data_IF_421361438497
#
_entry.id   IF_421361438497
#
_cell.length_a   1.000
_cell.length_b   1.000
_cell.length_c   1.000
_cell.angle_alpha   90.00
_cell.angle_beta   90.00
_cell.angle_gamma   90.00
#
_symmetry.space_group_name_H-M   'P 1'
#
loop_
_entity.id
_entity.type
_entity.pdbx_description
1 polymer ?
#
# COMPACT_ATOMS: atom_id res chain seq x y z
N UNK A 1 24.69 -6.17 11.84
CA UNK A 1 25.15 -4.68 11.56
C UNK A 1 25.32 -4.31 10.28
N UNK A 2 25.66 -5.15 9.09
CA UNK A 2 25.54 -4.15 7.85
C UNK A 2 24.27 -4.06 7.18
N UNK A 3 23.33 -5.38 7.10
CA UNK A 3 22.27 -5.23 7.00
C UNK A 3 21.25 -4.34 7.66
N UNK A 4 21.59 -4.62 8.61
CA UNK A 4 20.52 -2.90 9.33
C UNK A 4 21.06 -1.98 8.66
N UNK A 5 22.06 -1.11 8.76
CA UNK A 5 22.51 -0.02 8.14
C UNK A 5 21.90 0.16 6.79
N UNK A 6 22.21 -1.28 6.28
CA UNK A 6 21.53 -0.89 4.70
C UNK A 6 20.33 -0.84 4.19
N UNK A 7 19.39 -1.66 5.46
CA UNK A 7 17.62 -1.19 5.60
C UNK A 7 17.50 0.09 5.98
N UNK A 8 18.38 1.01 7.00
CA UNK A 8 17.76 2.22 7.65
C UNK A 8 18.32 3.22 6.22
N UNK A 9 19.77 2.95 5.89
CA UNK A 9 20.11 3.95 4.62
C UNK A 9 18.67 4.25 4.05
N UNK A 10 18.73 2.93 3.14
CA UNK A 10 17.51 2.79 2.29
C UNK A 10 16.23 3.50 2.35
N UNK A 11 15.74 3.51 4.00
CA UNK A 11 14.40 4.09 4.85
C UNK A 11 14.80 5.37 4.27
N UNK A 12 15.99 5.95 4.84
CA UNK A 12 16.31 7.34 4.55
C UNK A 12 16.65 7.56 2.80
N UNK A 13 16.84 6.73 2.25
CA UNK A 13 17.05 7.37 0.81
C UNK A 13 15.80 7.86 0.07
N UNK A 14 14.74 6.69 0.28
CA UNK A 14 13.30 6.68 0.30
C UNK A 14 12.61 7.68 0.35
N UNK A 15 13.07 8.04 1.49
CA UNK A 15 12.37 9.31 2.61
C UNK A 15 12.90 11.01 1.86
N UNK A 16 13.80 10.91 1.62
CA UNK A 16 14.87 11.73 0.45
C UNK A 16 14.15 11.71 -0.91
N UNK A 17 13.66 11.00 -1.52
CA UNK A 17 13.13 10.77 -2.89
C UNK A 17 11.79 11.00 -3.08
N UNK A 18 11.30 10.91 -1.77
CA UNK A 18 9.75 11.26 -1.31
C UNK A 18 10.21 12.55 -1.41
N UNK A 19 10.59 13.40 -0.80
CA UNK A 19 10.22 14.74 -0.55
C UNK A 19 10.65 15.50 -1.47
N UNK A 20 11.97 14.86 -2.19
CA UNK A 20 12.34 15.72 -3.63
C UNK A 20 11.26 15.58 -4.76
N UNK A 21 10.96 14.47 -5.09
CA UNK A 21 9.32 14.08 -5.76
C UNK A 21 8.17 15.04 -5.64
N UNK A 22 8.32 15.34 -4.40
CA UNK A 22 6.84 15.76 -4.45
C UNK A 22 6.59 17.04 -5.43
N UNK A 23 7.45 17.72 -5.44
CA UNK A 23 7.90 18.76 -6.23
C UNK A 23 6.89 18.75 -7.23
N UNK A 24 8.16 18.07 -7.97
CA UNK A 24 7.22 18.06 -9.46
C UNK A 24 6.30 17.21 -9.83
N UNK A 25 6.05 16.41 -8.79
CA UNK A 25 4.42 15.40 -9.42
C UNK A 25 3.36 16.28 -9.01
N UNK A 26 3.58 17.31 -7.70
CA UNK A 26 2.74 18.83 -7.89
C UNK A 26 2.31 19.07 -8.84
N UNK A 27 3.43 19.38 -9.86
CA UNK A 27 3.47 20.61 -11.00
C UNK A 27 2.67 19.69 -11.93
N UNK A 28 2.95 18.51 -12.03
CA UNK A 28 2.36 17.40 -13.04
C UNK A 28 1.07 17.18 -12.49
N UNK A 29 0.48 16.84 -11.87
CA UNK A 29 -1.18 17.09 -11.41
C UNK A 29 -2.12 18.14 -11.49
N UNK A 30 -1.43 19.17 -10.98
CA UNK A 30 -1.77 20.55 -11.62
C UNK A 30 -2.14 21.01 -12.61
N UNK A 31 -0.88 20.79 -13.82
CA UNK A 31 -1.17 20.47 -15.39
C UNK A 31 -2.03 20.01 -15.89
N UNK A 32 -2.25 18.61 -15.81
CA UNK A 32 -3.58 17.49 -16.09
C UNK A 32 -4.48 17.81 -15.08
N UNK A 33 -4.85 19.12 -14.50
CA UNK A 33 -6.28 19.39 -13.58
C UNK A 33 -6.76 18.52 -12.70
N UNK A 34 -5.80 17.25 -11.76
CA UNK A 34 -6.38 16.17 -10.91
C UNK A 34 -6.43 17.09 -9.91
N UNK A 35 -7.89 17.57 -9.55
CA UNK A 35 -7.96 18.11 -8.38
C UNK A 35 -9.57 17.52 -8.30
N UNK A 36 -10.03 17.15 -6.78
CA UNK A 36 -10.86 17.10 -6.00
C UNK A 36 -12.19 17.71 -6.70
N UNK A 37 -12.93 17.60 -7.12
CA UNK A 37 -14.95 18.51 -7.01
C UNK A 37 -15.24 17.96 -5.98
N UNK A 38 -15.53 18.77 -4.95
CA UNK A 38 -16.50 18.22 -3.91
C UNK A 38 -17.60 18.24 -3.60
N UNK A 39 -17.95 17.25 -3.04
CA UNK A 39 -20.03 16.84 -3.32
C UNK A 39 -20.28 18.42 -2.79
N UNK A 40 -21.65 18.06 -3.02
CA UNK A 40 -22.41 19.06 -2.54
C UNK A 40 -23.49 19.20 -1.48
N UNK A 41 -23.11 18.15 -0.45
CA UNK A 41 -23.78 17.61 0.32
C UNK A 41 -22.82 17.66 1.95
N UNK A 42 -22.04 18.08 1.85
CA UNK A 42 -21.19 18.22 2.95
C UNK A 42 -21.73 19.36 3.77
N UNK A 43 -21.64 19.90 5.13
CA UNK A 43 -22.28 21.18 5.75
C UNK A 43 -21.05 21.75 6.35
N UNK A 44 -21.00 22.57 5.51
CA UNK A 44 -20.44 23.94 6.23
C UNK A 44 -18.74 24.31 6.75
N UNK A 45 -18.22 23.37 6.93
CA UNK A 45 -16.73 23.53 7.52
C UNK A 45 -15.10 22.59 6.88
N UNK A 46 -15.78 22.33 5.79
CA UNK A 46 -14.43 21.66 4.74
C UNK A 46 -14.33 22.44 3.25
N UNK A 47 -14.78 23.82 3.25
CA UNK A 47 -14.76 24.51 2.23
C UNK A 47 -13.68 24.75 1.67
N UNK A 48 -12.20 24.50 2.77
CA UNK A 48 -10.52 25.27 2.19
C UNK A 48 -10.16 24.26 1.60
N UNK A 49 -10.55 22.97 1.42
CA UNK A 49 -9.75 22.22 0.31
C UNK A 49 -10.25 22.03 -1.27
N UNK A 50 -10.68 23.22 -1.47
CA UNK A 50 -10.86 22.95 -2.79
C UNK A 50 -9.28 23.24 -3.70
N UNK A 51 -9.15 22.04 -4.57
CA UNK A 51 -7.86 22.25 -5.53
C UNK A 51 -6.59 21.60 -5.25
N UNK A 52 -6.94 21.03 -4.06
CA UNK A 52 -5.79 19.95 -3.63
C UNK A 52 -5.82 18.85 -4.47
N UNK A 53 -4.47 18.46 -5.65
CA UNK A 53 -4.10 17.32 -6.60
C UNK A 53 -4.91 15.99 -5.42
N UNK A 54 -5.59 15.45 -6.17
CA UNK A 54 -6.03 13.76 -5.60
C UNK A 54 -4.88 12.99 -6.53
N UNK A 55 -4.58 11.89 -5.82
CA UNK A 55 -3.28 10.67 -5.95
C UNK A 55 -1.93 11.24 -5.42
N UNK A 56 -2.11 11.61 -4.04
CA UNK A 56 -1.27 11.83 -3.21
C UNK A 56 -0.15 10.66 -2.96
N UNK A 57 -1.23 9.32 -3.18
CA UNK A 57 -0.47 8.40 -2.76
C UNK A 57 0.72 7.99 -3.89
N UNK A 58 0.98 8.58 -5.12
CA UNK A 58 1.37 8.20 -6.30
C UNK A 58 3.28 8.93 -5.56
N UNK A 59 3.26 9.73 -4.14
CA UNK A 59 4.51 10.19 -4.22
C UNK A 59 5.24 9.28 -3.20
N UNK A 60 4.42 8.28 -2.66
CA UNK A 60 4.57 7.14 -1.62
C UNK A 60 5.37 6.17 -2.77
N UNK A 61 4.28 5.74 -3.53
CA UNK A 61 4.16 4.45 -4.23
C UNK A 61 5.67 4.48 -5.23
N UNK A 62 6.03 5.33 -5.80
CA UNK A 62 6.71 5.90 -6.37
C UNK A 62 8.19 5.49 -6.09
N UNK A 63 8.68 6.29 -5.17
CA UNK A 63 9.99 5.59 -4.61
C UNK A 63 10.03 4.77 -3.85
N UNK A 64 9.44 3.84 -3.44
CA UNK A 64 9.20 2.51 -2.74
C UNK A 64 9.40 1.77 -3.84
N UNK A 65 8.44 1.60 -4.70
CA UNK A 65 8.44 0.74 -6.10
C UNK A 65 9.80 1.05 -6.80
N UNK A 66 10.27 2.27 -6.64
CA UNK A 66 11.77 2.33 -7.51
C UNK A 66 13.04 1.65 -7.35
N UNK A 67 12.96 1.68 -5.92
CA UNK A 67 14.03 0.89 -4.70
C UNK A 67 14.14 -0.17 -4.56
N UNK A 68 12.66 -1.04 -4.31
CA UNK A 68 12.83 -2.51 -4.42
C UNK A 68 12.43 -3.24 -5.65
N UNK A 69 12.36 -2.60 -7.05
CA UNK A 69 12.53 -3.14 -8.14
C UNK A 69 14.03 -3.27 -8.19
N UNK A 70 14.59 -1.73 -8.10
CA UNK A 70 16.18 -1.61 -8.75
C UNK A 70 17.33 -2.43 -7.66
N UNK A 71 16.49 -2.74 -6.32
CA UNK A 71 17.62 -4.02 -5.40
C UNK A 71 17.01 -5.13 -5.72
N UNK A 72 15.75 -5.49 -6.29
CA UNK A 72 15.56 -6.75 -6.65
C UNK A 72 15.86 -7.53 -8.25
N UNK A 73 16.06 -6.32 -8.64
CA UNK A 73 16.48 -6.46 -10.40
C UNK A 73 17.12 -7.96 -10.83
N UNK A 74 18.26 -8.40 -10.35
CA UNK A 74 18.90 -9.46 -10.35
C UNK A 74 17.84 -10.83 -9.99
N UNK A 75 17.03 -11.14 -8.97
CA UNK A 75 15.82 -11.95 -8.37
C UNK A 75 14.95 -11.40 -9.48
N UNK A 76 14.52 -10.38 -10.07
CA UNK A 76 13.04 -10.09 -11.13
C UNK A 76 13.62 -10.70 -12.14
N UNK A 77 15.02 -10.61 -12.51
CA UNK A 77 15.14 -11.28 -13.89
C UNK A 77 15.52 -12.69 -14.10
N UNK A 78 14.93 -13.61 -12.55
CA UNK A 78 15.48 -15.31 -12.59
C UNK A 78 16.58 -15.39 -12.83
N UNK A 79 17.71 -14.79 -11.93
CA UNK A 79 18.73 -15.21 -11.68
C UNK A 79 18.74 -15.88 -9.90
N UNK A 80 17.98 -15.24 -9.06
CA UNK A 80 18.03 -16.04 -7.53
C UNK A 80 16.10 -15.92 -7.36
N UNK A 81 15.82 -17.60 -6.56
CA UNK A 81 14.71 -17.90 -6.01
C UNK A 81 14.52 -16.76 -4.78
N UNK A 82 15.09 -16.29 -4.31
CA UNK A 82 15.23 -15.79 -2.91
C UNK A 82 14.19 -14.16 -2.97
N UNK A 83 14.36 -13.27 -4.00
CA UNK A 83 13.12 -12.59 -4.07
C UNK A 83 12.00 -13.00 -4.19
N UNK A 84 11.47 -13.70 -4.30
CA UNK A 84 9.91 -13.94 -4.67
C UNK A 84 9.09 -13.08 -3.09
N UNK A 85 9.45 -13.39 -2.17
CA UNK A 85 8.60 -12.93 -1.03
C UNK A 85 8.54 -11.54 -1.45
N UNK A 86 9.23 -10.55 -1.41
CA UNK A 86 9.46 -8.97 -1.95
C UNK A 86 8.57 -8.86 -3.30
N UNK A 87 8.18 -9.90 -4.44
CA UNK A 87 7.31 -9.22 -5.20
C UNK A 87 5.62 -9.08 -4.88
N UNK A 88 5.49 -10.02 -3.91
CA UNK A 88 4.09 -10.46 -3.87
C UNK A 88 3.48 -8.80 -3.14
N UNK A 89 3.60 -8.28 -2.19
CA UNK A 89 3.35 -6.92 -1.45
C UNK A 89 3.93 -5.96 -2.48
N UNK A 90 4.79 -6.21 -3.20
CA UNK A 90 4.87 -4.75 -4.51
C UNK A 90 3.69 -5.36 -5.38
N UNK A 91 3.64 -6.17 -5.83
CA UNK A 91 1.69 -6.70 -6.76
C UNK A 91 1.22 -6.07 -6.07
N UNK A 92 0.45 -6.82 -4.65
CA UNK A 92 -0.40 -5.89 -3.91
C UNK A 92 -0.44 -4.44 -3.82
N UNK A 93 0.88 -4.21 -3.42
CA UNK A 93 0.62 -2.62 -3.49
C UNK A 93 0.32 -1.68 -4.72
N UNK A 94 0.90 -2.29 -6.00
CA UNK A 94 0.36 -1.96 -7.29
C UNK A 94 -0.91 -2.04 -7.40
N UNK A 95 -1.58 -3.15 -7.37
CA UNK A 95 -2.79 -3.37 -7.17
C UNK A 95 -4.05 -2.67 -6.85
N UNK A 96 -3.96 -2.77 -5.65
CA UNK A 96 -4.50 -1.42 -4.33
C UNK A 96 -4.12 0.05 -5.00
N UNK A 97 -2.88 0.32 -5.39
CA UNK A 97 -2.77 2.27 -5.65
C UNK A 97 -3.53 1.92 -6.76
N UNK A 98 -3.72 0.97 -8.23
CA UNK A 98 -4.28 0.82 -9.19
C UNK A 98 -6.03 1.21 -9.07
N UNK A 99 -6.66 0.43 -8.24
CA UNK A 99 -7.76 0.06 -7.89
C UNK A 99 -8.23 1.75 -7.10
N UNK A 100 -7.22 2.32 -6.25
CA UNK A 100 -7.50 3.25 -5.31
C UNK A 100 -7.70 5.10 -6.72
N UNK A 101 -6.50 4.70 -7.47
CA UNK A 101 -5.85 5.55 -8.74
C UNK A 101 -7.71 5.35 -9.77
N UNK A 102 -8.07 4.29 -9.88
CA UNK A 102 -9.02 4.10 -10.78
C UNK A 102 -10.58 4.95 -9.82
N UNK A 103 -11.00 4.71 -8.72
CA UNK A 103 -11.73 5.39 -7.68
C UNK A 103 -11.64 6.88 -7.76
N UNK A 104 -10.32 7.24 -7.69
CA UNK A 104 -9.99 8.81 -7.54
C UNK A 104 -10.53 9.37 -9.22
N UNK A 105 -10.17 8.57 -10.21
CA UNK A 105 -10.46 8.90 -11.56
C UNK A 105 -12.10 9.22 -11.77
N UNK A 106 -12.97 8.39 -11.68
CA UNK A 106 -14.25 8.22 -11.44
C UNK A 106 -15.32 9.52 -10.87
N UNK A 107 -14.18 9.45 -9.33
CA UNK A 107 -15.07 10.56 -8.77
C UNK A 107 -14.77 11.89 -9.52
N UNK A 108 -13.87 12.14 -10.10
CA UNK A 108 -13.36 13.30 -10.91
C UNK A 108 -14.00 13.25 -12.39
N UNK A 109 -13.98 12.56 -13.22
CA UNK A 109 -14.78 12.45 -14.41
C UNK A 109 -15.57 11.57 -14.63
N UNK A 110 -16.73 10.77 -13.63
CA UNK A 110 -17.26 9.72 -14.12
C UNK A 110 -18.17 10.84 -13.84
N UNK A 111 -19.73 9.76 -14.35
CA UNK A 111 -20.88 10.10 -14.34
C UNK A 111 -21.55 10.60 -13.02
N UNK A 112 -20.59 10.19 -11.76
CA UNK A 112 -21.45 10.40 -10.74
C UNK A 112 -20.50 11.71 -9.82
N UNK A 113 -20.19 12.21 -10.50
CA UNK A 113 -19.32 13.58 -9.79
C UNK A 113 -19.45 13.80 -8.69
N UNK A 114 -18.24 13.91 -8.11
CA UNK A 114 -17.75 13.28 -6.50
C UNK A 114 -18.00 12.43 -5.73
N UNK A 115 -18.79 11.50 -6.56
CA UNK A 115 -18.82 10.08 -5.73
C UNK A 115 -17.85 9.25 -6.97
N UNK A 116 -16.92 8.41 -5.90
CA UNK A 116 -16.12 7.58 -6.61
C UNK A 116 -16.66 6.35 -7.31
N UNK A 117 -16.04 4.76 -7.55
CA UNK A 117 -16.76 4.26 -7.88
C UNK A 117 -17.75 3.38 -6.76
N UNK A 118 -18.91 2.81 -7.39
CA UNK A 118 -19.59 1.84 -6.43
C UNK A 118 -18.94 1.28 -5.40
N UNK A 119 -19.12 1.13 -4.08
CA UNK A 119 -18.88 0.54 -3.25
C UNK A 119 -18.86 -0.78 -3.54
N UNK A 120 -19.49 -1.30 -3.95
CA UNK A 120 -19.81 -2.88 -4.03
C UNK A 120 -19.04 -3.36 -4.89
N UNK A 121 -19.10 -2.74 -6.29
CA UNK A 121 -18.01 -2.56 -7.46
C UNK A 121 -16.47 -2.77 -7.17
N UNK A 122 -16.04 -1.30 -6.07
CA UNK A 122 -14.73 -1.60 -5.13
C UNK A 122 -14.73 -2.57 -4.33
N UNK A 123 -15.25 -2.91 -3.45
CA UNK A 123 -15.66 -3.99 -2.41
C UNK A 123 -15.17 -5.81 -3.73
N UNK A 124 -16.29 -6.33 -4.44
CA UNK A 124 -16.19 -7.33 -5.35
C UNK A 124 -14.05 -7.16 -5.80
N UNK A 125 -13.86 -6.15 -6.37
CA UNK A 125 -12.66 -6.15 -6.66
C UNK A 125 -11.24 -5.99 -5.66
N UNK A 126 -11.70 -5.23 -4.42
CA UNK A 126 -10.67 -5.74 -3.08
C UNK A 126 -10.93 -7.08 -2.68
N UNK A 127 -12.22 -8.10 -3.01
CA UNK A 127 -11.91 -9.30 -2.50
C UNK A 127 -11.40 -10.25 -3.51
N UNK A 128 -11.55 -10.09 -4.79
CA UNK A 128 -10.69 -10.55 -5.69
C UNK A 128 -9.11 -10.64 -5.46
N UNK A 129 -8.47 -9.00 -5.49
CA UNK A 129 -7.40 -9.21 -5.21
C UNK A 129 -6.83 -10.08 -3.95
N UNK A 130 -7.49 -9.96 -2.61
CA UNK A 130 -7.23 -10.36 -1.13
C UNK A 130 -7.10 -11.40 -1.16
N UNK A 131 -7.78 -12.48 -1.81
CA UNK A 131 -8.40 -13.78 -2.13
C UNK A 131 -7.33 -14.60 -3.38
N UNK A 132 -6.44 -13.46 -4.31
CA UNK A 132 -5.48 -13.73 -4.68
C UNK A 132 -3.98 -14.03 -4.43
N UNK A 133 -4.31 -12.70 -3.80
CA UNK A 133 -3.04 -12.69 -2.73
C UNK A 133 -2.84 -13.75 -2.04
N UNK A 134 -4.06 -14.10 -0.95
CA UNK A 134 -3.93 -15.09 -0.04
C UNK A 134 -3.66 -16.40 -0.59
N UNK A 135 -4.10 -16.75 -1.84
CA UNK A 135 -3.81 -17.74 -2.12
C UNK A 135 -2.31 -18.63 -2.69
N UNK A 136 -1.95 -17.46 -3.22
CA UNK A 136 0.01 -16.95 -3.85
C UNK A 136 0.75 -16.94 -2.47
N UNK A 137 -0.04 -16.65 -1.21
CA UNK A 137 0.59 -16.83 -0.09
C UNK A 137 1.05 -18.08 1.02
N UNK A 138 0.01 -18.62 0.49
CA UNK A 138 -0.40 -20.35 0.93
C UNK A 138 -0.13 -21.02 0.18
N UNK A 139 0.26 -20.84 -1.02
CA UNK A 139 0.39 -21.95 -1.91
C UNK A 139 2.10 -21.85 -2.67
N UNK A 140 1.84 -20.55 -2.65
CA UNK A 140 3.74 -20.61 -4.06
C UNK A 140 4.68 -19.99 -2.86
N UNK A 141 4.32 -18.75 -2.03
CA UNK A 141 5.27 -18.95 -0.83
C UNK A 141 5.26 -19.92 0.80
N UNK A 142 4.15 -20.52 0.45
CA UNK A 142 3.99 -21.71 1.84
C UNK A 142 4.40 -20.60 3.11
N UNK A 143 4.11 -19.52 3.36
CA UNK A 143 4.31 -18.55 4.30
C UNK A 143 3.14 -19.24 5.64
N UNK A 144 4.48 -19.02 6.79
CA UNK A 144 3.55 -19.17 8.17
C UNK A 144 2.01 -19.09 8.58
N UNK A 145 1.10 -19.67 8.88
CA UNK A 145 -0.30 -19.60 8.47
C UNK A 145 -0.61 -18.59 9.72
N UNK A 146 -0.05 -19.06 10.76
CA UNK A 146 -0.64 -18.10 12.19
C UNK A 146 0.55 -18.77 13.41
N UNK A 147 1.24 -17.43 13.68
CA UNK A 147 1.97 -16.89 14.80
C UNK A 147 1.13 -17.22 15.64
N UNK A 148 0.96 -17.07 17.39
CA UNK A 148 0.58 -16.52 18.04
C UNK A 148 2.64 -15.95 19.01
N UNK A 149 2.09 -15.19 19.70
CA UNK A 149 3.14 -14.74 20.40
C UNK A 149 3.31 -15.49 21.53
N UNK A 150 4.31 -15.90 22.10
CA UNK A 150 4.29 -16.87 23.26
C UNK A 150 3.94 -18.38 23.04
N UNK A 151 3.71 -18.74 21.86
CA UNK A 151 3.38 -19.92 21.55
C UNK A 151 4.35 -20.50 20.38
N UNK A 152 5.06 -21.57 20.36
CA UNK A 152 6.64 -21.86 19.90
C UNK A 152 5.99 -22.17 18.32
N UNK A 153 5.11 -22.99 18.56
CA UNK A 153 4.76 -23.37 16.93
C UNK A 153 3.54 -22.87 16.06
N UNK A 154 3.72 -23.11 14.77
CA UNK A 154 2.87 -22.20 13.93
C UNK A 154 1.64 -23.21 13.69
N UNK A 155 0.18 -22.30 13.72
CA UNK A 155 -0.51 -23.15 14.01
C UNK A 155 -1.02 -23.12 12.28
N UNK A 156 -1.25 -24.53 11.81
CA UNK A 156 -1.77 -24.62 10.40
C UNK A 156 -4.04 -24.45 10.52
N UNK A 157 -3.97 -23.23 10.26
CA UNK A 157 -5.26 -23.15 9.62
C UNK A 157 -6.07 -23.96 8.26
N UNK A 158 -5.09 -24.20 7.92
CA UNK A 158 -5.53 -25.25 6.30
C UNK A 158 -6.22 -24.16 5.51
N UNK A 159 -7.71 -24.47 5.51
CA UNK A 159 -8.10 -23.63 4.09
C UNK A 159 -8.82 -22.29 4.90
N UNK A 160 -8.92 -22.22 6.46
CA UNK A 160 -9.04 -20.98 6.66
C UNK A 160 -8.31 -19.89 6.75
N UNK A 161 -6.92 -20.22 6.52
CA UNK A 161 -6.08 -19.08 5.98
C UNK A 161 -6.77 -18.35 5.04
N UNK A 162 -6.73 -18.29 3.71
CA UNK A 162 -7.20 -17.73 2.86
C UNK A 162 -8.87 -16.33 3.35
N UNK A 163 -9.86 -17.38 4.16
CA UNK A 163 -11.03 -15.90 4.08
C UNK A 163 -10.33 -15.68 5.45
N UNK A 164 -9.55 -15.85 6.20
CA UNK A 164 -8.84 -14.84 7.13
C UNK A 164 -8.07 -14.14 6.72
N UNK A 165 -7.40 -14.19 5.75
CA UNK A 165 -5.69 -13.29 4.88
C UNK A 165 -6.74 -12.12 4.09
N UNK A 166 -7.24 -12.83 3.82
CA UNK A 166 -8.38 -11.99 2.81
C UNK A 166 -9.37 -10.65 3.56
N UNK A 167 -9.61 -11.19 4.57
CA UNK A 167 -10.24 -9.93 5.78
C UNK A 167 -9.52 -9.35 6.33
N UNK A 168 -8.10 -9.51 6.40
CA UNK A 168 -7.42 -8.81 7.31
C UNK A 168 -6.70 -7.34 6.11
N UNK A 169 -6.22 -8.35 4.84
CA UNK A 169 -6.20 -7.29 3.65
C UNK A 169 -7.19 -6.35 3.28
N UNK A 170 -8.60 -6.96 3.10
CA UNK A 170 -9.65 -5.75 2.80
C UNK A 170 -9.90 -4.95 3.63
N UNK A 171 -10.03 -5.50 5.16
CA UNK A 171 -10.12 -4.89 6.36
C UNK A 171 -8.55 -3.45 6.80
N UNK A 172 -7.51 -4.13 6.60
CA UNK A 172 -6.75 -3.23 6.48
C UNK A 172 -6.65 -1.76 5.64
N UNK A 173 -6.88 -2.26 3.98
CA UNK A 173 -7.13 -1.11 3.00
C UNK A 173 -8.50 -0.40 2.99
N UNK A 174 -9.69 -0.66 4.11
CA UNK A 174 -10.69 0.23 3.96
C UNK A 174 -10.54 0.58 5.18
N UNK A 175 -9.81 0.60 6.29
CA UNK A 175 -9.67 0.84 7.60
C UNK A 175 -8.33 2.34 7.22
N UNK A 176 -7.60 1.90 6.42
CA UNK A 176 -6.89 3.33 5.92
C UNK A 176 -7.74 4.40 5.10
N UNK A 177 -8.37 3.62 3.89
CA UNK A 177 -9.61 4.51 3.35
C UNK A 177 -10.23 5.00 4.05
N UNK A 178 -10.92 4.45 5.28
CA UNK A 178 -11.73 5.82 6.33
C UNK A 178 -10.54 6.54 7.70
N UNK A 179 -9.43 6.24 7.58
CA UNK A 179 -8.57 7.35 8.34
C UNK A 179 -8.66 8.46 7.39
N UNK A 180 -8.24 8.45 6.37
CA UNK A 180 -8.16 9.73 5.27
C UNK A 180 -9.11 11.11 4.74
N UNK A 181 -9.48 11.21 6.07
CA UNK A 181 -9.92 12.28 5.58
C UNK A 181 -9.91 13.51 6.37
N UNK A 182 -9.23 13.59 7.18
CA UNK A 182 -8.26 14.50 8.16
C UNK A 182 -6.60 14.49 7.65
N UNK A 183 -6.22 16.28 7.38
CA UNK A 183 -4.84 15.90 6.86
C UNK A 183 -3.71 15.60 7.25
N UNK A 184 -2.83 15.03 6.88
CA UNK A 184 -1.96 13.74 7.54
C UNK A 184 -2.19 13.17 8.81
N UNK A 185 -3.70 12.65 8.64
CA UNK A 185 -3.91 11.77 9.88
C UNK A 185 -3.86 10.12 9.22
N UNK A 186 -4.09 9.81 8.27
CA UNK A 186 -3.74 8.65 7.71
C UNK A 186 -2.74 8.19 7.71
N UNK A 187 -1.44 9.42 7.31
CA UNK A 187 -0.19 9.57 6.93
C UNK A 187 0.75 9.11 7.94
N UNK A 188 -0.02 9.84 8.88
CA UNK A 188 0.86 9.52 10.53
C UNK A 188 0.69 8.15 10.95
N UNK A 189 -0.47 7.27 11.02
CA UNK A 189 -1.48 6.08 10.95
C UNK A 189 -0.40 5.57 10.51
N UNK A 190 -0.22 5.62 9.50
CA UNK A 190 0.38 4.58 8.61
C UNK A 190 2.29 4.30 8.92
N UNK A 191 2.63 5.20 8.88
CA UNK A 191 3.87 5.13 9.34
C UNK A 191 4.35 4.84 10.39
N UNK A 192 3.57 5.09 11.54
CA UNK A 192 3.77 4.59 12.94
C UNK A 192 3.34 2.92 12.31
N UNK A 193 2.63 2.80 12.15
CA UNK A 193 2.53 1.08 12.01
C UNK A 193 3.50 0.27 10.86
N UNK A 194 4.25 1.34 9.68
CA UNK A 194 5.51 0.99 9.02
C UNK A 194 6.54 0.88 9.98
N UNK A 195 6.82 1.58 10.84
CA UNK A 195 8.39 1.71 11.34
C UNK A 195 8.26 0.54 12.47
N UNK A 196 6.79 0.27 13.23
CA UNK A 196 6.46 -0.95 13.92
C UNK A 196 6.76 -2.60 13.17
N UNK A 197 6.07 -2.54 12.01
CA UNK A 197 6.07 -3.32 11.25
C UNK A 197 8.35 -4.17 10.44
N UNK A 198 8.75 -2.76 10.72
CA UNK A 198 10.39 -2.58 10.11
C UNK A 198 10.98 -3.20 11.58
N UNK A 199 10.44 -2.59 12.75
CA UNK A 199 11.28 -2.89 14.19
C UNK A 199 10.89 -4.59 14.18
N UNK A 200 9.75 -4.98 13.84
CA UNK A 200 9.52 -6.38 13.84
C UNK A 200 10.40 -7.41 13.04
N UNK A 201 10.64 -6.90 11.84
CA UNK A 201 11.25 -7.60 10.62
C UNK A 201 12.66 -7.09 11.01
N UNK A 202 13.45 -6.24 11.75
CA UNK A 202 14.48 -6.36 12.45
C UNK A 202 14.62 -7.34 13.35
N UNK A 203 13.97 -7.58 13.96
CA UNK A 203 14.26 -8.50 15.35
C UNK A 203 14.50 -10.04 15.17
N UNK A 204 13.27 -10.09 13.68
CA UNK A 204 13.11 -11.52 13.57
C UNK A 204 14.39 -11.73 12.46
N UNK A 205 15.32 -10.80 12.14
CA UNK A 205 16.35 -10.98 10.80
C UNK A 205 16.06 -10.78 9.44
N UNK A 206 14.57 -10.53 9.82
CA UNK A 206 14.02 -10.25 7.91
C UNK A 206 14.67 -9.33 7.42
N UNK A 207 16.04 -8.83 7.53
CA UNK A 207 16.38 -7.43 6.58
C UNK A 207 16.44 -7.76 5.82
N UNK A 208 16.10 -9.13 4.42
CA UNK A 208 16.52 -8.80 3.67
C UNK A 208 15.31 -7.91 2.83
N UNK A 209 15.95 -7.08 1.52
CA UNK A 209 15.47 -6.63 0.77
C UNK A 209 15.74 -6.45 -0.70
N UNK A 210 16.75 -7.40 -1.14
CA UNK A 210 17.17 -7.80 -2.24
C UNK A 210 17.74 -9.22 -2.12
#
# INVERSE_FOLDING_TARGET
MKQTSLALSLAGLSFMMTVIWGGPLLRILRHFKIGKIIRVDEPGFHQVKMGTPTMGGVMVIMPVALITIMLNAVAILGLDRTGRSVMVPLIVMFGYALLGALDDWEGIRGKRRGDGMQARMKFVIQVILAIGTALVLKYMLEVPELILPGVPDVIDLGIWYIPIAAFIIIGASNAVNFTDGLDGLAGLISATAFAAYGGIAMLQGQVFLG
#
